data_IF_257138973494
#
_entry.id   IF_257138973494
#
_cell.length_a   1.000
_cell.length_b   1.000
_cell.length_c   1.000
_cell.angle_alpha   90.00
_cell.angle_beta   90.00
_cell.angle_gamma   90.00
#
_symmetry.space_group_name_H-M   'P 1'
#
loop_
_entity.id
_entity.type
_entity.pdbx_description
1 polymer ?
#
# COMPACT_ATOMS: atom_id res chain seq x y z
N UNK A 1 -48.25 34.27 0.10
CA UNK A 1 -48.33 32.70 1.19
C UNK A 1 -46.67 32.90 1.07
N UNK A 2 -46.50 32.42 2.45
CA UNK A 2 -45.53 32.27 3.19
C UNK A 2 -45.23 31.10 2.43
N UNK A 3 -43.36 30.67 2.62
CA UNK A 3 -42.37 29.55 2.33
C UNK A 3 -42.94 28.26 3.33
N UNK A 4 -42.92 28.67 4.83
CA UNK A 4 -43.32 28.26 5.98
C UNK A 4 -44.72 27.62 5.53
N UNK A 5 -45.48 27.77 4.90
CA UNK A 5 -46.77 26.81 4.58
C UNK A 5 -46.87 26.05 4.02
N UNK A 6 -45.63 25.69 3.22
CA UNK A 6 -45.40 24.87 2.08
C UNK A 6 -44.37 23.10 2.49
N UNK A 7 -43.92 23.89 3.60
CA UNK A 7 -42.84 23.08 4.40
C UNK A 7 -43.45 22.05 5.19
N UNK A 8 -44.65 22.64 6.22
CA UNK A 8 -45.89 21.73 7.47
C UNK A 8 -46.29 21.19 6.45
N UNK A 9 -46.98 21.14 5.47
CA UNK A 9 -47.57 20.43 4.36
C UNK A 9 -47.27 19.22 3.79
N UNK A 10 -45.82 19.13 4.05
CA UNK A 10 -44.51 18.24 3.58
C UNK A 10 -44.01 17.05 3.99
N UNK A 11 -44.12 17.68 5.60
CA UNK A 11 -43.60 16.56 6.88
C UNK A 11 -44.82 15.36 7.43
N UNK A 12 -46.38 15.53 6.75
CA UNK A 12 -47.38 14.81 7.04
C UNK A 12 -47.74 13.66 6.26
N UNK A 13 -46.58 13.69 4.84
CA UNK A 13 -46.86 12.34 4.07
C UNK A 13 -46.03 11.62 3.58
N UNK A 14 -45.42 11.18 4.51
CA UNK A 14 -44.09 10.18 4.45
C UNK A 14 -44.48 9.29 5.70
N UNK A 15 -45.18 8.20 5.32
CA UNK A 15 -45.05 7.02 6.27
C UNK A 15 -44.47 6.29 6.90
N UNK A 16 -43.28 6.77 7.53
CA UNK A 16 -42.39 5.91 8.02
C UNK A 16 -42.71 4.67 8.71
N UNK A 17 -42.81 3.39 8.20
CA UNK A 17 -42.43 2.46 8.76
C UNK A 17 -41.24 2.24 9.36
N UNK A 18 -41.41 0.80 10.29
CA UNK A 18 -40.03 0.42 10.62
C UNK A 18 -39.75 -0.53 9.00
N UNK A 19 -38.40 -0.31 9.13
CA UNK A 19 -37.82 -1.31 7.89
C UNK A 19 -38.00 -2.74 8.26
N UNK A 20 -38.24 -3.48 7.21
CA UNK A 20 -38.65 -4.75 6.88
C UNK A 20 -37.62 -5.95 7.12
N UNK A 21 -36.89 -6.12 8.06
CA UNK A 21 -35.82 -6.57 8.37
C UNK A 21 -35.76 -8.03 7.77
N UNK A 22 -37.22 -8.66 8.27
CA UNK A 22 -37.08 -9.96 7.89
C UNK A 22 -36.79 -10.04 6.16
N UNK A 23 -37.21 -9.53 5.41
CA UNK A 23 -36.95 -9.09 3.93
C UNK A 23 -35.30 -9.72 3.64
N UNK A 24 -34.49 -8.90 4.51
CA UNK A 24 -33.08 -8.75 4.51
C UNK A 24 -32.27 -10.38 4.63
N UNK A 25 -32.93 -10.71 5.95
CA UNK A 25 -32.64 -12.67 6.33
C UNK A 25 -32.50 -13.31 5.55
N UNK A 26 -33.73 -13.16 4.38
CA UNK A 26 -34.32 -14.49 3.72
C UNK A 26 -33.57 -14.48 1.79
N UNK A 27 -32.43 -13.47 2.03
CA UNK A 27 -31.84 -13.00 0.68
C UNK A 27 -30.31 -13.80 1.10
N UNK A 28 -29.35 -13.90 2.85
CA UNK A 28 -28.17 -14.29 2.47
C UNK A 28 -28.50 -15.49 2.84
N UNK A 29 -29.50 -16.26 2.98
CA UNK A 29 -29.04 -18.08 3.13
C UNK A 29 -29.36 -18.14 1.79
N UNK A 30 -30.00 -17.79 0.54
CA UNK A 30 -30.12 -18.27 -0.70
C UNK A 30 -28.99 -18.83 -1.68
N UNK A 31 -28.05 -17.96 -1.08
CA UNK A 31 -26.42 -17.84 -1.83
C UNK A 31 -25.16 -18.58 -1.13
N UNK A 32 -25.81 -19.13 -0.31
CA UNK A 32 -24.75 -19.59 0.42
C UNK A 32 -24.50 -21.30 0.22
N UNK A 33 -25.30 -21.67 -0.51
CA UNK A 33 -25.91 -23.27 -0.89
C UNK A 33 -25.85 -23.60 -2.24
N UNK A 34 -25.01 -22.88 -3.27
CA UNK A 34 -24.90 -23.06 -4.67
C UNK A 34 -23.19 -23.17 -4.82
N UNK A 35 -22.74 -22.83 -3.90
CA UNK A 35 -21.08 -22.83 -4.42
C UNK A 35 -20.19 -24.35 -4.01
N UNK A 36 -21.10 -25.09 -3.58
CA UNK A 36 -20.48 -26.81 -2.89
C UNK A 36 -21.23 -27.59 -3.68
N UNK A 37 -20.84 -27.51 -5.08
CA UNK A 37 -21.46 -28.87 -5.80
C UNK A 37 -20.40 -28.17 -7.48
N UNK A 38 -19.62 -28.65 -7.82
CA UNK A 38 -18.67 -29.59 -8.83
C UNK A 38 -17.91 -28.62 -9.18
N UNK A 39 -16.58 -29.50 -9.09
CA UNK A 39 -16.03 -29.67 -10.32
C UNK A 39 -15.06 -31.20 -9.96
N UNK A 40 -15.26 -32.02 -10.66
CA UNK A 40 -14.56 -33.32 -10.98
C UNK A 40 -14.74 -33.68 -12.72
N UNK A 41 -13.63 -33.66 -12.90
CA UNK A 41 -13.28 -33.79 -14.19
C UNK A 41 -11.59 -34.54 -14.30
N UNK A 42 -11.97 -35.75 -14.61
CA UNK A 42 -10.97 -36.91 -14.55
C UNK A 42 -10.17 -37.04 -15.76
N UNK A 43 -8.95 -36.23 -16.06
CA UNK A 43 -8.02 -36.65 -17.86
C UNK A 43 -7.00 -37.76 -17.54
N UNK A 44 -7.88 -39.26 -17.99
CA UNK A 44 -7.33 -40.19 -18.17
C UNK A 44 -5.87 -40.23 -19.46
N UNK A 45 -5.53 -40.53 -18.94
CA UNK A 45 -4.18 -41.24 -20.14
C UNK A 45 -3.75 -42.46 -19.58
N UNK A 46 -4.07 -43.53 -20.33
CA UNK A 46 -3.68 -44.54 -20.48
C UNK A 46 -2.28 -44.69 -21.06
N UNK A 47 -1.62 -45.37 -20.42
CA UNK A 47 -0.01 -46.18 -21.46
C UNK A 47 0.24 -47.54 -20.62
N UNK A 48 0.37 -48.86 -21.80
CA UNK A 48 0.30 -50.01 -21.57
C UNK A 48 1.34 -50.42 -20.14
N UNK A 49 0.91 -51.59 -20.11
CA UNK A 49 2.02 -52.62 -19.34
C UNK A 49 2.94 -52.88 -19.81
N UNK A 50 4.06 -53.60 -19.12
CA UNK A 50 4.76 -54.68 -19.12
C UNK A 50 4.84 -55.70 -18.04
N UNK A 51 4.61 -57.05 -17.93
CA UNK A 51 4.65 -57.67 -16.70
C UNK A 51 5.95 -57.76 -16.36
N UNK A 52 6.47 -58.18 -15.18
CA UNK A 52 7.61 -58.71 -14.36
C UNK A 52 7.25 -59.33 -13.41
N UNK A 53 7.12 -60.53 -13.29
CA UNK A 53 7.40 -61.53 -12.09
C UNK A 53 7.77 -61.46 -10.34
N UNK A 54 6.63 -61.42 -9.57
CA UNK A 54 7.20 -61.73 -8.34
C UNK A 54 7.58 -62.34 -7.30
N UNK A 55 8.09 -61.23 -6.00
CA UNK A 55 8.01 -62.25 -4.88
C UNK A 55 7.81 -62.15 -3.69
N UNK A 56 6.72 -62.48 -2.78
CA UNK A 56 6.24 -62.12 -1.70
C UNK A 56 7.29 -61.85 -0.57
N UNK A 57 7.70 -60.20 -0.04
CA UNK A 57 8.16 -60.11 0.86
C UNK A 57 7.89 -58.86 1.67
N UNK A 58 7.39 -58.84 3.10
CA UNK A 58 6.96 -57.91 4.20
C UNK A 58 7.56 -57.00 3.66
N UNK A 59 6.85 -55.59 3.50
CA UNK A 59 7.54 -54.05 3.93
C UNK A 59 6.48 -53.45 4.64
N UNK A 60 6.89 -52.47 5.32
CA UNK A 60 5.83 -51.25 6.49
C UNK A 60 5.78 -49.90 4.86
N UNK A 61 4.70 -49.74 4.35
CA UNK A 61 4.18 -48.41 3.46
C UNK A 61 5.24 -46.98 4.53
N UNK A 62 6.02 -46.76 3.73
CA UNK A 62 6.35 -45.71 4.61
C UNK A 62 5.30 -44.83 3.67
N UNK A 63 4.65 -43.58 4.28
CA UNK A 63 3.71 -43.02 3.98
C UNK A 63 4.40 -41.69 3.63
N UNK A 64 4.70 -41.85 1.73
CA UNK A 64 5.54 -40.79 1.57
C UNK A 64 5.25 -39.37 1.62
N UNK A 65 6.15 -38.25 2.45
CA UNK A 65 5.38 -37.45 2.98
C UNK A 65 4.71 -36.43 1.62
N UNK A 66 3.58 -35.85 1.59
CA UNK A 66 3.35 -34.68 0.67
C UNK A 66 3.85 -33.49 1.23
N UNK A 67 4.67 -33.30 0.06
CA UNK A 67 5.63 -32.28 0.43
C UNK A 67 4.21 -31.35 -0.18
N UNK A 68 3.69 -30.35 0.42
CA UNK A 68 2.98 -29.06 0.29
C UNK A 68 3.51 -28.33 -0.79
N UNK A 69 3.64 -27.68 -1.85
CA UNK A 69 4.43 -27.12 -2.41
C UNK A 69 4.88 -25.80 -1.77
N UNK A 70 6.10 -25.65 -1.72
CA UNK A 70 6.57 -24.48 -1.42
C UNK A 70 6.09 -22.90 -1.76
N UNK A 71 5.14 -22.41 -0.80
CA UNK A 71 4.89 -21.00 -1.63
C UNK A 71 6.00 -19.95 -2.46
N UNK A 72 5.64 -20.04 -3.51
CA UNK A 72 6.85 -19.42 -4.40
C UNK A 72 6.69 -17.97 -3.94
N UNK A 73 7.89 -17.47 -3.22
CA UNK A 73 8.08 -15.72 -3.06
C UNK A 73 7.62 -15.26 -3.96
N UNK A 74 6.39 -14.46 -3.43
CA UNK A 74 6.08 -12.98 -3.89
C UNK A 74 6.66 -12.52 -5.11
N UNK A 75 6.54 -11.95 -6.43
CA UNK A 75 7.51 -11.17 -7.11
C UNK A 75 7.33 -9.71 -6.48
N UNK A 76 9.15 -9.35 -6.22
CA UNK A 76 9.33 -8.08 -5.96
C UNK A 76 10.05 -6.83 -6.73
N UNK A 77 9.26 -5.68 -6.13
CA UNK A 77 9.18 -4.29 -6.89
C UNK A 77 10.47 -3.53 -6.12
N UNK A 78 11.23 -2.82 -6.53
CA UNK A 78 11.83 -1.60 -5.72
C UNK A 78 10.60 -0.50 -6.08
N UNK A 79 10.59 0.43 -4.57
CA UNK A 79 9.76 1.61 -4.89
C UNK A 79 10.56 2.44 -3.73
N UNK A 80 10.98 4.16 -4.11
CA UNK A 80 12.21 4.54 -3.05
C UNK A 80 12.22 6.18 -3.77
N UNK A 81 12.96 6.65 -3.16
CA UNK A 81 13.01 8.67 -3.06
C UNK A 81 14.70 8.45 -3.36
N UNK A 82 15.09 9.40 -4.30
CA UNK A 82 16.77 9.47 -4.24
C UNK A 82 16.98 7.67 -4.14
N UNK A 83 18.67 7.46 -3.70
CA UNK A 83 19.24 6.05 -4.35
C UNK A 83 19.03 5.34 -2.62
N UNK A 84 17.57 4.97 -1.85
CA UNK A 84 17.14 4.74 -0.63
C UNK A 84 16.07 3.96 -1.21
N UNK A 85 15.35 2.77 -1.75
CA UNK A 85 14.15 2.06 -1.95
C UNK A 85 14.53 1.09 -0.77
N UNK A 86 12.92 0.39 -0.87
CA UNK A 86 12.37 -0.94 -0.29
C UNK A 86 11.63 -1.69 -1.53
N UNK A 87 12.28 -2.85 -0.75
CA UNK A 87 11.48 -4.04 -1.64
C UNK A 87 9.80 -4.33 -1.27
N UNK A 88 9.40 -4.44 -1.90
CA UNK A 88 7.46 -4.41 -1.93
C UNK A 88 7.24 -5.96 -2.98
N UNK A 89 5.80 -6.55 -2.43
CA UNK A 89 5.18 -7.36 -3.74
C UNK A 89 4.38 -6.85 -4.66
N UNK A 90 5.29 -6.93 -5.95
CA UNK A 90 5.05 -6.33 -7.13
C UNK A 90 3.52 -6.04 -7.48
N UNK A 91 2.99 -6.90 -6.88
CA UNK A 91 1.39 -6.70 -7.05
C UNK A 91 0.91 -5.22 -5.98
N UNK A 92 1.36 -5.42 -5.38
CA UNK A 92 0.83 -4.15 -4.05
C UNK A 92 0.58 -2.67 -4.99
N UNK A 93 -0.49 -2.30 -4.77
CA UNK A 93 -0.94 -0.98 -5.51
C UNK A 93 -0.52 0.49 -5.00
N UNK A 94 -0.24 1.46 -4.93
CA UNK A 94 -0.04 2.84 -4.72
C UNK A 94 -1.33 3.41 -4.17
N UNK A 95 -1.00 3.97 -2.86
CA UNK A 95 -2.40 4.44 -2.33
C UNK A 95 -3.76 3.56 -2.01
N UNK A 96 -3.76 2.21 -1.77
CA UNK A 96 -5.17 1.50 -1.81
C UNK A 96 -5.88 1.61 -0.31
N UNK A 97 -6.12 3.26 0.08
CA UNK A 97 -6.39 3.72 1.10
C UNK A 97 -7.93 4.24 1.09
N UNK A 98 -8.27 4.26 2.60
CA UNK A 98 -9.35 4.99 2.22
C UNK A 98 -9.17 6.39 4.10
N UNK A 99 -9.36 7.37 3.72
CA UNK A 99 -8.87 8.26 4.87
C UNK A 99 -7.47 8.78 4.87
N UNK A 100 -6.62 7.92 4.38
CA UNK A 100 -5.18 7.73 4.59
C UNK A 100 -4.92 6.42 5.31
N UNK A 101 -5.43 5.76 5.58
CA UNK A 101 -5.82 4.59 6.37
C UNK A 101 -5.98 3.14 5.34
N UNK A 102 -4.79 2.50 4.73
CA UNK A 102 -4.98 1.28 4.21
C UNK A 102 -6.23 0.35 4.50
N UNK A 103 -6.67 0.42 3.46
CA UNK A 103 -7.71 -0.49 3.30
C UNK A 103 -7.23 -2.31 2.94
N UNK A 104 -6.45 -2.39 2.06
CA UNK A 104 -5.48 -3.18 1.17
C UNK A 104 -3.90 -3.31 1.45
N UNK A 105 -3.02 -4.41 1.02
CA UNK A 105 -1.66 -3.88 0.99
C UNK A 105 -1.43 -3.15 -0.13
N UNK A 106 -0.36 -2.44 0.48
CA UNK A 106 -0.52 -0.80 -0.51
C UNK A 106 1.51 -0.08 0.12
N UNK A 107 1.45 0.44 -1.09
CA UNK A 107 2.21 1.43 -0.80
C UNK A 107 1.72 2.95 -0.56
N UNK A 108 2.18 3.52 0.43
CA UNK A 108 1.77 4.83 0.80
C UNK A 108 2.71 6.16 0.13
N UNK A 109 2.10 6.98 -1.24
CA UNK A 109 2.90 7.80 -1.30
C UNK A 109 2.17 8.81 -2.17
N UNK A 110 2.54 10.20 -1.20
CA UNK A 110 1.43 11.31 -1.46
C UNK A 110 -0.46 10.89 -1.48
N UNK A 111 -0.70 10.29 -0.38
CA UNK A 111 -1.97 9.57 -0.42
C UNK A 111 -2.77 10.97 -0.12
N UNK A 112 -4.04 11.21 -1.07
CA UNK A 112 -4.80 12.30 -1.35
C UNK A 112 -5.64 11.94 -0.45
N UNK A 113 -6.22 10.40 -0.11
CA UNK A 113 -7.19 10.70 0.82
C UNK A 113 -7.19 10.53 2.50
N UNK A 114 -5.24 10.78 2.21
CA UNK A 114 -5.21 11.48 3.81
C UNK A 114 -5.51 12.51 4.35
N UNK A 115 -5.93 13.69 3.53
CA UNK A 115 -6.70 14.69 4.16
C UNK A 115 -8.59 14.76 4.47
N UNK A 116 -9.03 13.60 3.89
CA UNK A 116 -10.28 12.94 3.80
C UNK A 116 -9.99 13.25 5.27
N UNK A 117 -10.59 14.08 6.80
CA UNK A 117 -10.54 13.53 8.09
C UNK A 117 -11.94 12.61 8.50
N UNK A 118 -11.77 11.22 7.83
CA UNK A 118 -13.02 10.57 8.07
C UNK A 118 -12.81 9.38 8.87
N UNK A 119 -11.68 9.14 9.52
CA UNK A 119 -12.03 7.70 10.66
C UNK A 119 -11.81 6.82 10.00
N UNK A 120 -11.29 5.78 8.75
CA UNK A 120 -11.78 4.94 8.45
C UNK A 120 -10.60 4.04 9.12
N UNK A 121 -10.63 2.81 9.31
CA UNK A 121 -10.25 1.93 10.17
C UNK A 121 -9.79 1.40 9.29
N UNK A 122 -8.33 0.62 9.46
CA UNK A 122 -7.49 -0.34 8.99
C UNK A 122 -8.46 -1.74 9.15
N UNK A 123 -8.85 -2.80 7.69
CA UNK A 123 -8.58 -4.15 8.34
C UNK A 123 -7.93 -4.78 8.75
N UNK A 124 -8.43 -6.12 9.42
CA UNK A 124 -7.32 -7.44 9.80
C UNK A 124 -6.66 -7.77 8.46
N UNK A 125 -5.19 -8.19 8.18
CA UNK A 125 -4.59 -8.80 7.74
C UNK A 125 -4.10 -7.76 6.22
N UNK A 126 -3.86 -6.50 6.64
CA UNK A 126 -3.72 -5.43 5.64
C UNK A 126 -2.12 -4.59 6.14
N UNK A 127 -0.73 -4.96 5.16
CA UNK A 127 0.21 -4.51 5.38
C UNK A 127 -0.18 -3.29 4.93
N UNK A 128 1.35 -2.20 4.81
CA UNK A 128 1.39 -1.24 4.11
C UNK A 128 2.89 -0.31 4.53
N UNK A 129 3.52 0.22 3.49
CA UNK A 129 4.95 0.74 3.63
C UNK A 129 4.60 2.15 3.39
N UNK A 130 4.64 3.50 3.88
CA UNK A 130 5.21 4.59 3.76
C UNK A 130 6.16 4.91 3.42
N UNK A 131 6.30 6.03 2.18
CA UNK A 131 7.72 6.31 1.87
C UNK A 131 7.62 7.99 1.75
N UNK A 132 8.52 8.40 2.60
CA UNK A 132 8.40 10.26 3.17
C UNK A 132 9.66 10.55 2.49
N UNK A 133 10.46 12.10 2.33
CA UNK A 133 11.23 12.51 2.28
C UNK A 133 11.70 13.61 3.64
N UNK A 134 12.32 14.03 3.83
CA UNK A 134 12.72 15.08 4.63
C UNK A 134 12.90 14.38 5.94
N UNK A 135 12.43 15.22 7.02
CA UNK A 135 13.22 14.91 8.53
C UNK A 135 11.80 13.52 9.22
N UNK A 136 11.71 12.38 9.45
CA UNK A 136 10.90 11.53 10.46
C UNK A 136 9.99 12.90 10.81
N UNK A 137 8.67 12.48 11.27
CA UNK A 137 7.82 13.00 12.28
C UNK A 137 8.49 13.20 13.66
N UNK A 138 7.51 14.45 14.35
CA UNK A 138 8.45 14.86 15.42
C UNK A 138 8.23 13.95 16.40
N UNK A 139 7.80 12.97 16.44
CA UNK A 139 7.08 11.73 17.01
C UNK A 139 8.72 10.65 17.07
N UNK A 140 9.51 10.45 16.03
CA UNK A 140 10.37 9.68 15.91
C UNK A 140 11.31 9.55 17.49
N UNK A 141 11.75 8.40 17.51
CA UNK A 141 12.93 8.29 18.14
C UNK A 141 14.02 7.08 17.96
N UNK A 142 15.17 7.45 17.30
CA UNK A 142 15.86 6.40 17.15
C UNK A 142 16.58 5.56 18.39
N UNK A 143 16.12 3.96 18.37
CA UNK A 143 16.22 3.25 19.76
C UNK A 143 17.53 2.50 18.80
N UNK A 144 17.81 2.54 17.94
CA UNK A 144 18.86 2.07 17.41
C UNK A 144 19.87 2.63 15.86
N UNK A 145 21.18 2.64 15.59
CA UNK A 145 21.56 3.13 14.67
C UNK A 145 22.07 2.12 13.65
N UNK A 146 22.25 1.68 12.39
CA UNK A 146 22.91 0.91 11.97
C UNK A 146 23.38 1.17 10.56
N UNK A 147 23.66 0.68 9.25
CA UNK A 147 24.27 0.78 8.10
C UNK A 147 23.17 -0.30 7.29
N UNK A 148 22.99 -0.11 6.22
CA UNK A 148 22.12 -0.05 4.81
C UNK A 148 22.72 0.27 3.79
N UNK A 149 23.39 -0.65 3.38
CA UNK A 149 24.88 -0.97 2.43
C UNK A 149 25.54 0.60 2.12
N UNK A 150 26.31 0.42 3.26
CA UNK A 150 27.38 1.63 3.86
C UNK A 150 26.90 2.84 4.59
N UNK A 151 25.60 2.95 4.31
CA UNK A 151 25.05 4.44 4.38
C UNK A 151 24.03 4.32 6.20
N UNK A 152 24.33 5.13 7.34
CA UNK A 152 23.85 5.10 8.45
C UNK A 152 22.48 5.25 8.63
N UNK A 153 21.88 4.15 8.94
CA UNK A 153 20.25 4.26 9.09
C UNK A 153 20.24 4.29 10.71
N UNK A 154 18.83 4.97 10.64
CA UNK A 154 18.20 4.83 12.34
C UNK A 154 16.87 4.22 12.09
N UNK A 155 16.62 3.22 13.85
CA UNK A 155 15.54 2.76 13.44
C UNK A 155 15.00 3.10 14.42
N UNK A 156 13.68 3.24 14.91
CA UNK A 156 12.73 3.03 15.88
C UNK A 156 12.15 1.88 15.39
N UNK A 157 11.61 0.84 17.00
CA UNK A 157 11.42 -0.39 16.96
C UNK A 157 9.93 -0.30 16.79
N UNK A 158 9.32 -1.72 16.57
CA UNK A 158 8.13 -2.02 16.12
C UNK A 158 7.63 -2.44 17.59
N UNK A 159 6.63 -1.11 17.55
CA UNK A 159 5.85 -1.01 18.77
C UNK A 159 4.10 -1.60 17.76
N UNK A 160 3.17 -1.70 18.98
CA UNK A 160 1.72 -2.21 18.56
C UNK A 160 0.80 -1.59 19.67
N UNK A 161 -0.37 -1.24 18.75
CA UNK A 161 -1.64 -0.64 19.56
C UNK A 161 -2.90 -1.39 19.02
N UNK A 162 -3.78 -1.30 20.15
CA UNK A 162 -4.92 -1.61 19.62
C UNK A 162 -5.52 -0.13 19.26
N UNK A 163 -6.86 -0.45 18.29
CA UNK A 163 -7.36 0.72 18.59
C UNK A 163 -8.27 1.45 19.63
N UNK A 164 -8.24 2.52 20.56
CA UNK A 164 -9.20 2.97 21.49
C UNK A 164 -10.00 3.37 21.24
N UNK A 165 -10.98 3.15 19.63
CA UNK A 165 -12.02 3.77 19.12
C UNK A 165 -13.21 3.20 19.14
N UNK A 166 -14.02 3.40 19.99
CA UNK A 166 -15.52 2.66 20.51
C UNK A 166 -15.67 1.89 19.03
N UNK A 167 -15.70 2.69 17.85
CA UNK A 167 -16.89 2.02 16.82
C UNK A 167 -15.14 0.95 15.84
N UNK A 168 -14.07 0.73 16.29
CA UNK A 168 -13.02 -0.11 15.42
C UNK A 168 -13.35 -1.41 15.92
N UNK A 169 -13.18 -2.04 15.22
CA UNK A 169 -13.10 -3.30 15.08
C UNK A 169 -12.11 -3.55 16.63
N UNK A 170 -12.51 -3.80 17.78
CA UNK A 170 -11.43 -3.71 18.99
C UNK A 170 -10.27 -5.07 19.03
N UNK A 171 -10.28 -5.59 18.56
CA UNK A 171 -9.43 -6.72 18.33
C UNK A 171 -8.38 -6.47 17.15
N UNK A 172 -8.70 -5.70 16.38
CA UNK A 172 -7.25 -4.97 14.98
C UNK A 172 -6.06 -4.30 15.67
N UNK A 173 -5.25 -5.48 16.11
CA UNK A 173 -3.88 -4.36 16.95
C UNK A 173 -3.16 -4.02 15.63
N UNK A 174 -2.93 -2.90 15.66
CA UNK A 174 -1.53 -2.44 14.37
C UNK A 174 -0.25 -2.23 14.89
N UNK A 175 0.51 -2.58 14.65
CA UNK A 175 1.94 -2.73 14.72
C UNK A 175 2.74 -1.41 13.47
N UNK A 176 3.78 -0.86 14.00
CA UNK A 176 4.33 0.15 13.22
C UNK A 176 5.65 0.68 13.78
N UNK A 177 6.66 0.71 13.11
CA UNK A 177 7.81 0.86 12.87
C UNK A 177 8.51 1.89 11.65
N UNK A 178 9.39 2.12 12.20
CA UNK A 178 10.04 3.60 11.45
C UNK A 178 11.60 3.31 10.79
N UNK A 179 12.37 3.06 9.67
CA UNK A 179 13.60 3.43 9.32
C UNK A 179 14.24 4.58 9.04
N UNK A 180 14.45 5.50 9.14
CA UNK A 180 15.20 6.82 8.41
C UNK A 180 16.71 6.49 8.36
N UNK A 181 17.05 7.45 6.88
CA UNK A 181 18.51 7.42 6.48
C UNK A 181 18.55 8.97 6.05
N UNK A 182 18.91 9.45 7.88
CA UNK A 182 19.21 11.23 7.24
C UNK A 182 19.77 11.62 6.32
N UNK A 183 21.28 11.02 5.95
CA UNK A 183 21.99 11.65 5.00
C UNK A 183 20.83 11.80 3.20
N UNK A 184 20.65 10.91 3.15
CA UNK A 184 19.63 11.03 1.87
C UNK A 184 18.27 11.46 2.13
N UNK A 185 17.66 12.30 3.20
CA UNK A 185 16.29 12.68 3.88
C UNK A 185 15.17 11.83 3.49
N UNK A 186 15.49 10.58 4.01
CA UNK A 186 14.57 9.40 3.23
C UNK A 186 13.52 8.91 4.50
N UNK A 187 13.35 8.52 4.67
CA UNK A 187 12.42 7.21 5.54
C UNK A 187 11.51 6.58 5.55
N UNK A 188 11.24 5.55 5.61
CA UNK A 188 10.46 4.68 5.54
C UNK A 188 9.23 4.00 6.78
N UNK A 189 8.43 4.22 6.34
CA UNK A 189 7.20 3.38 7.62
C UNK A 189 6.42 2.38 7.35
N UNK A 190 6.90 1.01 8.20
CA UNK A 190 5.89 0.29 7.57
C UNK A 190 4.82 -0.36 9.17
N UNK A 191 3.46 -0.55 8.60
CA UNK A 191 2.70 -1.02 9.45
C UNK A 191 2.22 -2.37 8.73
N UNK A 192 1.45 -3.21 9.76
CA UNK A 192 0.36 -4.27 9.24
C UNK A 192 -0.05 -4.24 10.70
N UNK A 193 -1.55 -4.78 10.42
CA UNK A 193 -2.64 -5.43 11.06
C UNK A 193 -2.20 -6.97 11.69
N UNK A 194 -1.37 -7.32 10.92
CA UNK A 194 -1.36 -8.81 11.32
C UNK A 194 0.11 -9.17 12.56
N UNK A 195 0.95 -8.72 12.12
CA UNK A 195 2.10 -9.07 13.31
C UNK A 195 3.05 -7.77 13.14
N UNK A 196 4.27 -7.71 14.61
CA UNK A 196 5.65 -7.03 14.55
C UNK A 196 6.56 -7.36 13.99
N UNK A 197 6.47 -8.91 13.76
CA UNK A 197 7.60 -9.44 12.93
C UNK A 197 7.26 -9.38 11.09
N UNK A 198 5.78 -8.81 10.79
CA UNK A 198 5.46 -8.73 9.01
C UNK A 198 6.07 -7.17 9.34
N UNK A 199 6.37 -6.46 9.96
CA UNK A 199 7.16 -5.28 10.13
C UNK A 199 8.00 -5.02 9.91
N UNK A 200 9.06 -6.05 10.73
CA UNK A 200 10.29 -5.51 10.79
C UNK A 200 10.59 -6.24 9.58
N UNK A 201 10.24 -7.42 8.94
CA UNK A 201 10.44 -7.78 7.97
C UNK A 201 10.24 -7.18 6.46
N UNK A 202 9.43 -6.11 6.74
CA UNK A 202 9.34 -5.46 5.65
C UNK A 202 10.14 -4.22 5.79
N UNK A 203 10.77 -3.78 6.92
CA UNK A 203 11.61 -2.51 6.70
C UNK A 203 13.26 -3.40 6.85
N UNK A 204 13.12 -5.04 6.98
CA UNK A 204 14.56 -5.41 6.63
C UNK A 204 15.10 -5.60 5.00
N UNK A 205 13.84 -4.92 4.04
CA UNK A 205 14.19 -4.88 2.82
C UNK A 205 14.55 -3.61 2.29
N UNK A 206 14.51 -2.78 3.17
CA UNK A 206 15.42 -1.57 2.56
C UNK A 206 16.82 -1.63 2.16
N UNK A 207 16.84 -0.78 1.18
CA UNK A 207 18.66 -1.15 0.25
C UNK A 207 18.56 0.08 -0.03
N UNK A 208 20.21 0.67 -0.37
CA UNK A 208 20.89 1.77 -1.05
C UNK A 208 20.96 1.11 -2.46
N UNK A 209 20.67 1.76 -3.55
CA UNK A 209 20.96 1.43 -4.91
C UNK A 209 21.40 2.74 -5.72
N UNK A 210 22.82 2.58 -5.31
CA UNK A 210 23.49 3.77 -6.14
C UNK A 210 23.49 3.88 -7.60
N UNK A 211 22.97 2.66 -8.58
CA UNK A 211 22.96 2.83 -9.43
C UNK A 211 21.19 3.42 -10.47
N UNK A 212 20.85 3.08 -9.30
CA UNK A 212 19.03 4.25 -9.32
C UNK A 212 18.57 5.02 -8.75
N UNK A 213 17.70 5.98 -8.45
CA UNK A 213 17.12 6.82 -8.05
C UNK A 213 15.30 7.08 -8.46
N UNK A 214 15.01 6.48 -7.25
CA UNK A 214 13.49 7.13 -7.09
C UNK A 214 12.99 8.57 -7.34
N UNK A 215 11.82 8.54 -7.99
CA UNK A 215 11.30 9.97 -8.31
C UNK A 215 11.16 10.42 -7.13
N UNK A 216 11.15 11.63 -6.78
CA UNK A 216 10.85 11.98 -5.43
C UNK A 216 8.92 12.77 -6.07
N UNK A 217 8.60 12.96 -4.64
CA UNK A 217 6.99 13.48 -4.53
C UNK A 217 7.74 15.27 -4.66
N UNK A 218 6.73 15.71 -5.34
CA UNK A 218 6.70 17.54 -5.52
C UNK A 218 5.68 17.71 -3.95
N UNK A 219 5.17 16.80 -3.56
CA UNK A 219 4.33 17.31 -2.40
C UNK A 219 4.71 17.19 -1.07
N UNK A 220 5.59 15.72 -0.87
CA UNK A 220 6.31 15.61 0.09
C UNK A 220 7.46 16.57 0.30
N UNK A 221 8.08 17.28 -0.70
CA UNK A 221 9.32 18.12 -0.41
C UNK A 221 8.94 19.57 -1.07
N UNK A 222 7.91 20.00 -1.33
CA UNK A 222 7.62 21.14 -1.72
C UNK A 222 6.92 21.79 -0.59
N UNK A 223 5.49 21.30 0.35
CA UNK A 223 5.00 21.57 0.88
C UNK A 223 3.41 21.79 0.08
N UNK A 224 2.41 21.76 0.80
CA UNK A 224 1.26 22.22 0.44
C UNK A 224 1.19 22.97 -1.32
N UNK A 225 0.37 22.99 -1.85
CA UNK A 225 0.39 23.54 -3.15
C UNK A 225 0.77 25.30 -3.75
N UNK A 226 1.11 25.63 -2.37
CA UNK A 226 0.60 27.59 -2.64
C UNK A 226 2.15 27.73 -2.80
N UNK A 227 2.22 28.39 -4.10
CA UNK A 227 3.65 29.37 -4.20
C UNK A 227 4.18 28.71 -6.00
N UNK A 228 5.16 29.64 -6.30
CA UNK A 228 6.01 28.74 -7.55
C UNK A 228 6.82 27.30 -6.91
N UNK A 229 5.88 26.22 -7.27
CA UNK A 229 6.51 24.87 -7.13
C UNK A 229 7.86 24.16 -8.24
N UNK A 230 7.37 24.77 -9.32
CA UNK A 230 8.46 24.19 -10.09
C UNK A 230 10.09 24.74 -9.80
N UNK A 231 10.36 26.18 -9.24
CA UNK A 231 11.50 26.55 -9.00
C UNK A 231 12.52 25.61 -7.74
N UNK A 232 11.93 25.35 -6.93
CA UNK A 232 12.28 24.01 -5.72
C UNK A 232 12.43 22.68 -6.66
N UNK A 233 11.65 22.57 -7.44
CA UNK A 233 11.36 21.08 -7.59
C UNK A 233 12.45 20.39 -8.15
N UNK A 234 12.92 21.50 -9.63
CA UNK A 234 14.63 20.63 -10.22
C UNK A 234 15.87 20.49 -9.95
N UNK A 235 15.96 21.32 -8.58
CA UNK A 235 17.14 21.31 -7.92
C UNK A 235 17.21 19.98 -7.20
N UNK A 236 16.16 19.31 -6.31
CA UNK A 236 15.47 18.12 -5.80
C UNK A 236 16.07 16.89 -7.12
N UNK A 237 15.38 16.52 -8.34
CA UNK A 237 15.42 16.03 -8.89
C UNK A 237 16.91 15.94 -9.53
N UNK A 238 17.40 16.58 -9.85
CA UNK A 238 18.79 16.52 -10.28
C UNK A 238 19.39 16.72 -8.73
N UNK A 239 19.30 16.63 -7.60
CA UNK A 239 20.54 15.97 -6.41
C UNK A 239 20.13 15.12 -6.18
N UNK A 240 18.70 14.19 -7.18
CA UNK A 240 18.68 12.94 -6.85
C UNK A 240 19.12 12.22 -8.05
N UNK A 241 19.82 12.78 -8.81
CA UNK A 241 20.84 12.37 -10.25
C UNK A 241 19.53 11.99 -11.16
N UNK A 242 18.60 13.15 -10.98
CA UNK A 242 17.33 13.00 -12.45
C UNK A 242 17.66 13.95 -12.95
N UNK A 243 16.56 14.32 -14.17
CA UNK A 243 16.71 15.22 -14.81
C UNK A 243 15.17 15.40 -14.61
N UNK A 244 15.08 16.66 -15.14
CA UNK A 244 13.44 17.29 -14.89
C UNK A 244 13.14 17.65 -16.30
N UNK A 245 11.74 17.55 -17.34
CA UNK A 245 11.64 18.18 -18.31
C UNK A 245 10.11 18.68 -17.91
N UNK A 246 9.98 19.84 -18.29
CA UNK A 246 8.24 20.51 -18.08
C UNK A 246 7.53 20.81 -19.45
N UNK A 247 6.68 20.41 -19.50
CA UNK A 247 5.54 20.02 -20.12
C UNK A 247 4.08 21.23 -19.40
N UNK A 248 4.08 22.19 -20.27
CA UNK A 248 3.27 23.50 -20.02
C UNK A 248 1.78 22.79 -20.83
N UNK A 249 0.71 23.09 -19.82
CA UNK A 249 -0.68 22.96 -20.10
C UNK A 249 -1.32 23.41 -20.01
N UNK A 250 -2.48 24.17 -20.42
CA UNK A 250 -4.18 25.08 -19.94
C UNK A 250 -4.49 24.26 -19.03
N UNK A 251 -4.54 25.19 -18.02
CA UNK A 251 -5.63 24.39 -16.94
C UNK A 251 -6.79 25.47 -16.19
N UNK A 252 -8.12 25.34 -16.01
CA UNK A 252 -8.64 26.66 -15.73
C UNK A 252 -8.92 26.00 -13.93
N UNK A 253 -8.11 24.86 -13.66
CA UNK A 253 -8.57 24.53 -12.02
C UNK A 253 -7.26 24.71 -11.48
N UNK A 254 -5.68 24.84 -12.05
CA UNK A 254 -4.63 25.25 -11.30
C UNK A 254 -4.14 26.58 -11.38
N UNK A 255 -3.30 27.30 -10.28
CA UNK A 255 -2.56 28.79 -11.29
C UNK A 255 -1.44 28.34 -11.63
N UNK A 256 -1.32 29.42 -12.72
CA UNK A 256 -0.05 29.07 -13.31
C UNK A 256 0.97 28.59 -12.78
N UNK A 257 2.37 28.01 -13.18
CA UNK A 257 3.04 27.59 -12.36
C UNK A 257 2.89 26.33 -11.18
N UNK A 258 1.34 26.07 -11.57
CA UNK A 258 1.45 24.57 -10.62
C UNK A 258 1.99 22.97 -11.17
N UNK A 259 2.44 22.13 -10.69
CA UNK A 259 2.95 21.25 -11.06
C UNK A 259 1.55 20.37 -10.95
N UNK A 260 1.22 19.81 -11.90
CA UNK A 260 -0.55 19.12 -11.96
C UNK A 260 -0.36 17.45 -11.66
N UNK A 261 0.93 17.08 -12.60
CA UNK A 261 1.40 15.43 -12.58
C UNK A 261 3.17 15.78 -13.04
N UNK A 262 3.56 14.22 -12.49
CA UNK A 262 4.68 13.99 -13.26
C UNK A 262 4.74 12.61 -13.76
N UNK A 263 6.09 12.23 -14.39
CA UNK A 263 6.04 10.73 -15.29
C UNK A 263 7.47 10.44 -15.33
N UNK A 264 8.03 9.64 -14.50
CA UNK A 264 7.25 8.63 -14.03
C UNK A 264 6.57 8.51 -12.67
N UNK A 265 5.77 8.12 -12.24
CA UNK A 265 4.86 8.62 -10.91
C UNK A 265 5.93 8.66 -9.40
N UNK A 266 5.66 9.07 -8.86
CA UNK A 266 6.68 9.26 -7.27
C UNK A 266 6.89 8.09 -6.61
N UNK A 267 8.36 7.64 -6.42
CA UNK A 267 8.68 6.43 -5.96
C UNK A 267 8.86 5.33 -7.24
N UNK A 268 8.83 5.45 -8.63
CA UNK A 268 9.43 4.54 -9.43
C UNK A 268 10.64 4.64 -9.23
N UNK A 269 11.49 3.71 -9.42
CA UNK A 269 13.40 3.34 -9.32
C UNK A 269 13.15 3.79 -10.94
N UNK A 270 14.30 4.36 -11.56
CA UNK A 270 14.78 4.84 -12.51
C UNK A 270 16.17 4.87 -12.41
N UNK A 271 17.17 4.04 -13.63
CA UNK A 271 18.57 4.39 -13.80
C UNK A 271 18.60 6.01 -13.75
N UNK A 272 20.32 6.52 -13.22
CA UNK A 272 20.37 7.69 -13.27
C UNK A 272 20.96 8.18 -14.19
N UNK A 273 20.26 9.69 -13.97
CA UNK A 273 20.49 10.70 -15.72
C UNK A 273 19.25 10.16 -16.30
N UNK A 274 17.73 9.84 -15.97
CA UNK A 274 16.88 9.54 -16.03
C UNK A 274 15.65 10.89 -16.57
N UNK A 275 14.69 11.03 -17.43
CA UNK A 275 14.04 12.13 -17.24
C UNK A 275 13.01 12.12 -16.42
N UNK A 276 12.24 13.00 -15.45
CA UNK A 276 10.89 12.93 -15.13
C UNK A 276 10.24 14.14 -15.67
N UNK A 277 9.23 14.32 -16.84
CA UNK A 277 8.37 14.66 -17.00
C UNK A 277 7.43 15.74 -16.28
N UNK A 278 7.61 16.74 -16.15
CA UNK A 278 6.68 17.56 -15.27
C UNK A 278 5.72 18.28 -15.54
N UNK A 279 4.31 18.03 -15.57
CA UNK A 279 3.49 18.78 -16.18
C UNK A 279 3.28 20.24 -15.58
N UNK A 280 2.80 20.86 -15.88
CA UNK A 280 2.61 22.45 -14.93
C UNK A 280 1.82 22.95 -15.56
N UNK A 281 0.86 23.80 -14.89
CA UNK A 281 -0.15 24.34 -15.34
C UNK A 281 -0.07 25.98 -15.90
N UNK A 282 -0.01 25.97 -17.29
CA UNK A 282 0.04 27.49 -17.83
C UNK A 282 -0.98 28.70 -17.97
#
# INVERSE_FOLDING_TARGET
MKLTDLLERTAEQTPVGPPPLDTLYAGAARRRHRRTAGVVAAAAVAVGSVIGASTLLTSRTPTAPVTSPTPVPPAMRLVGFGHAAIAIPADWPTNRSQCGTPMQDTVQIDDPSARLYCMAFRPAGVESVGLYYGSPRAEFRADETFEIGGVRAERQRTTCSTSNYPKANRNTTTCGGTVSIPSLKVWFRAESSTSAADVDRMLSRIQIVPGRSGVLSPWTVTGPPTGPLVGNYTPLLAAAGLKAQYKRVKSPSYPTGTIISISPAAGTMLPVGSTVTVTIAR
#
